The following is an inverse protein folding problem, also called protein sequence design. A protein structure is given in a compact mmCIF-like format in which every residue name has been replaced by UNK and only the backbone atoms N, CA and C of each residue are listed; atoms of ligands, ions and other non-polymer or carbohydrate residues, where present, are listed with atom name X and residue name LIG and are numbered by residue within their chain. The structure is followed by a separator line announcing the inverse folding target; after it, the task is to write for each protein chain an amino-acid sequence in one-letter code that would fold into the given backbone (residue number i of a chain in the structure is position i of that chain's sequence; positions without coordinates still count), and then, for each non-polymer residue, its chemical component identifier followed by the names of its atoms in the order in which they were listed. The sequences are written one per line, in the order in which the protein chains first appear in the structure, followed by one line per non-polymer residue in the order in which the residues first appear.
data_IF_759236722483
#
_entry.id   IF_759236722483
#
_cell.length_a   1.000
_cell.length_b   1.000
_cell.length_c   1.000
_cell.angle_alpha   90.00
_cell.angle_beta   90.00
_cell.angle_gamma   90.00
#
_symmetry.space_group_name_H-M   'P 1'
#
loop_
_entity.id
_entity.type
_entity.pdbx_description
1 polymer ?
#
# COMPACT_ATOMS: atom_id res chain seq x y z
N UNK A 1 -13.29 37.03 17.70
CA UNK A 1 -13.24 36.79 16.31
C UNK A 1 -13.35 35.63 16.37
N UNK A 2 -12.33 34.58 16.64
CA UNK A 2 -12.02 32.88 16.84
C UNK A 2 -13.28 32.54 16.89
N UNK A 3 -14.03 32.80 18.04
CA UNK A 3 -15.50 32.06 18.35
C UNK A 3 -16.68 32.06 16.86
N UNK A 4 -16.69 33.40 16.88
CA UNK A 4 -17.51 33.75 15.54
C UNK A 4 -17.25 32.81 14.39
N UNK A 5 -16.17 32.36 14.12
CA UNK A 5 -15.78 31.89 12.73
C UNK A 5 -16.17 30.43 12.77
N UNK A 6 -15.97 29.93 14.13
CA UNK A 6 -16.26 28.60 14.35
C UNK A 6 -18.03 28.25 14.70
N UNK A 7 -18.67 29.24 14.72
CA UNK A 7 -20.06 29.21 14.79
C UNK A 7 -20.47 29.36 13.81
N UNK A 8 -20.04 30.04 12.35
CA UNK A 8 -20.64 30.11 11.05
C UNK A 8 -20.30 29.40 10.41
N UNK A 9 -19.01 28.21 10.56
CA UNK A 9 -18.48 27.01 10.05
C UNK A 9 -19.43 26.18 10.43
N UNK A 10 -20.07 25.77 11.60
CA UNK A 10 -21.02 24.87 12.13
C UNK A 10 -22.12 25.02 11.30
N UNK A 11 -23.03 26.26 11.44
CA UNK A 11 -24.21 26.41 10.52
C UNK A 11 -24.09 26.33 9.18
N UNK A 12 -22.58 26.63 8.63
CA UNK A 12 -22.80 26.11 6.90
C UNK A 12 -22.92 25.20 6.93
N UNK A 13 -21.98 23.86 7.63
CA UNK A 13 -22.01 22.39 7.18
C UNK A 13 -23.11 22.06 7.81
N UNK A 14 -23.91 22.27 9.09
CA UNK A 14 -25.48 22.14 8.98
C UNK A 14 -26.07 22.33 7.80
N UNK A 15 -26.36 23.21 7.31
CA UNK A 15 -26.90 23.61 6.22
C UNK A 15 -26.75 23.01 4.61
N UNK A 16 -25.25 22.80 4.70
CA UNK A 16 -24.68 21.55 3.65
C UNK A 16 -24.88 20.15 4.05
N UNK A 17 -25.35 19.67 5.00
CA UNK A 17 -25.57 18.49 5.40
C UNK A 17 -27.33 18.47 5.08
N UNK A 18 -28.22 19.06 5.33
CA UNK A 18 -29.04 19.31 4.90
C UNK A 18 -29.54 19.37 3.90
N UNK A 19 -28.87 19.84 2.94
CA UNK A 19 -29.63 19.28 1.28
C UNK A 19 -29.12 18.68 0.87
N UNK A 20 -27.72 17.66 1.31
CA UNK A 20 -27.34 16.92 0.71
C UNK A 20 -27.64 15.80 1.11
N UNK A 21 -28.07 15.66 2.46
CA UNK A 21 -28.20 14.11 3.03
C UNK A 21 -29.53 13.86 3.47
N UNK A 22 -30.73 14.93 3.10
CA UNK A 22 -32.31 14.66 3.67
C UNK A 22 -33.30 14.18 2.54
N UNK A 23 -32.17 12.94 2.10
CA UNK A 23 -33.47 11.91 1.70
C UNK A 23 -33.32 10.78 2.95
N UNK A 24 -34.63 11.14 3.42
CA UNK A 24 -35.21 10.30 4.71
C UNK A 24 -35.41 8.38 4.07
N UNK A 25 -34.54 7.97 2.89
CA UNK A 25 -34.56 7.03 2.26
C UNK A 25 -33.21 6.42 2.67
N UNK A 26 -33.15 5.33 3.12
CA UNK A 26 -32.43 4.05 2.61
C UNK A 26 -32.47 2.89 1.83
N UNK A 27 -32.14 2.88 -0.21
CA UNK A 27 -32.38 1.63 -0.14
C UNK A 27 -31.70 0.64 -0.28
N UNK A 28 -31.60 -0.63 0.04
CA UNK A 28 -31.20 -1.92 0.26
C UNK A 28 -30.16 -2.04 -0.98
N UNK A 29 -29.31 -2.45 -1.36
CA UNK A 29 -28.44 -2.90 -2.43
C UNK A 29 -28.34 -4.44 -2.78
N UNK A 30 -28.97 -5.34 -2.07
CA UNK A 30 -28.94 -6.78 -2.50
C UNK A 30 -30.79 -7.31 -2.86
N UNK A 31 -31.77 -5.93 -1.98
CA UNK A 31 -33.38 -6.39 -2.37
C UNK A 31 -33.80 -4.75 -2.80
N UNK A 32 -33.20 -4.04 -2.99
CA UNK A 32 -34.02 -3.12 -3.96
C UNK A 32 -34.91 -2.12 -2.83
N UNK A 33 -35.30 -2.87 -1.53
CA UNK A 33 -36.31 -2.21 -0.64
C UNK A 33 -35.75 -1.42 -0.70
N UNK A 34 -36.65 -0.18 -0.07
CA UNK A 34 -36.40 1.05 0.50
C UNK A 34 -36.90 1.33 2.23
N UNK A 35 -36.16 1.85 2.79
CA UNK A 35 -36.44 1.79 4.00
C UNK A 35 -36.40 3.40 4.65
N UNK A 36 -37.71 3.92 5.50
CA UNK A 36 -37.52 4.83 5.59
C UNK A 36 -36.62 5.20 7.01
N UNK A 37 -36.36 6.64 7.28
CA UNK A 37 -35.63 6.78 8.09
C UNK A 37 -35.80 7.95 8.85
N UNK A 38 -36.44 7.96 9.79
CA UNK A 38 -36.94 8.95 10.80
C UNK A 38 -35.38 10.01 11.24
N UNK A 39 -35.24 10.86 10.32
CA UNK A 39 -33.92 11.77 9.91
C UNK A 39 -33.45 12.36 11.84
N UNK A 40 -34.42 12.61 12.41
CA UNK A 40 -34.39 13.58 13.81
C UNK A 40 -34.61 12.89 14.50
N UNK A 41 -34.87 11.33 14.23
CA UNK A 41 -34.56 10.27 15.72
C UNK A 41 -33.23 10.16 15.36
N UNK A 42 -31.99 10.08 14.53
CA UNK A 42 -30.86 9.95 14.17
C UNK A 42 -29.80 11.58 14.70
N UNK A 43 -30.51 12.16 15.17
CA UNK A 43 -30.12 13.73 15.32
C UNK A 43 -29.67 13.57 16.91
N UNK A 44 -30.01 12.70 17.47
CA UNK A 44 -29.77 12.81 19.35
C UNK A 44 -28.57 12.68 19.66
N UNK A 45 -27.36 12.69 18.82
CA UNK A 45 -26.27 13.23 19.09
C UNK A 45 -25.49 14.21 19.64
N UNK A 46 -25.96 15.52 20.34
CA UNK A 46 -25.33 16.53 20.43
C UNK A 46 -25.47 16.19 22.38
N UNK A 47 -26.68 15.37 23.21
CA UNK A 47 -26.58 15.24 24.44
C UNK A 47 -25.63 14.06 25.10
N UNK A 48 -25.03 13.26 24.08
CA UNK A 48 -24.33 12.24 25.19
C UNK A 48 -22.96 12.32 25.34
N UNK A 49 -22.32 13.36 25.36
CA UNK A 49 -20.72 13.24 25.38
C UNK A 49 -20.23 13.45 26.97
N UNK A 50 -21.48 13.32 27.58
CA UNK A 50 -21.12 13.37 29.00
C UNK A 50 -21.54 11.89 29.60
N UNK A 51 -21.11 10.85 29.28
CA UNK A 51 -20.79 9.32 30.25
C UNK A 51 -21.40 8.15 29.92
N UNK A 52 -20.72 7.59 29.03
CA UNK A 52 -20.54 6.20 29.65
C UNK A 52 -21.94 5.24 29.02
N UNK A 53 -21.96 4.85 27.63
CA UNK A 53 -22.47 3.67 27.12
C UNK A 53 -21.64 3.93 25.86
N UNK A 54 -21.39 3.07 24.72
CA UNK A 54 -20.80 3.39 23.88
C UNK A 54 -22.22 2.26 22.74
N UNK A 55 -22.71 2.64 22.80
CA UNK A 55 -24.05 1.88 21.77
C UNK A 55 -24.11 2.37 20.71
N UNK A 56 -23.05 1.99 19.72
CA UNK A 56 -23.29 2.22 17.88
C UNK A 56 -24.67 2.49 17.65
N UNK A 57 -25.08 3.76 17.08
CA UNK A 57 -25.80 3.94 16.11
C UNK A 57 -26.14 2.78 15.50
N UNK A 58 -27.16 1.87 15.69
CA UNK A 58 -27.49 0.87 14.61
C UNK A 58 -28.82 1.73 13.62
N UNK A 59 -28.30 1.60 12.21
CA UNK A 59 -29.42 1.71 11.51
C UNK A 59 -30.52 0.57 11.39
N UNK A 60 -31.70 1.21 10.96
CA UNK A 60 -32.81 -0.18 11.02
C UNK A 60 -32.78 -0.86 10.06
N UNK A 61 -32.84 -2.23 10.01
CA UNK A 61 -32.53 -3.36 9.68
C UNK A 61 -33.20 -3.36 8.26
N UNK A 62 -32.69 -3.60 6.91
CA UNK A 62 -33.59 -3.57 5.50
C UNK A 62 -35.29 -4.38 6.01
N UNK A 63 -35.67 -3.62 5.36
CA UNK A 63 -37.56 -4.28 5.51
C UNK A 63 -37.34 -5.41 4.56
N UNK A 64 -36.71 -5.87 3.42
CA UNK A 64 -36.71 -7.03 2.45
C UNK A 64 -35.63 -7.85 3.38
N UNK A 65 -34.45 -7.73 3.57
CA UNK A 65 -33.12 -8.71 3.20
C UNK A 65 -32.75 -8.49 5.26
N UNK A 66 -33.67 -8.05 6.22
CA UNK A 66 -33.29 -7.94 7.21
C UNK A 66 -31.82 -7.32 7.77
N UNK A 67 -31.02 -7.05 6.48
CA UNK A 67 -29.14 -6.67 7.24
C UNK A 67 -29.36 -5.43 6.86
N UNK A 68 -28.37 -4.49 7.69
CA UNK A 68 -28.32 -3.11 7.89
C UNK A 68 -26.85 -2.94 6.87
N UNK A 69 -25.86 -3.70 6.69
CA UNK A 69 -24.35 -3.34 6.05
C UNK A 69 -24.83 -3.52 4.65
N UNK A 70 -25.67 -3.26 3.73
CA UNK A 70 -25.86 -2.97 2.07
C UNK A 70 -27.09 -1.68 1.70
N UNK A 71 -27.75 -0.71 3.02
CA UNK A 71 -28.36 0.13 2.83
C UNK A 71 -27.24 1.38 2.17
N UNK A 72 -27.79 2.17 1.23
CA UNK A 72 -27.68 3.42 0.64
C UNK A 72 -27.90 4.31 0.95
N UNK A 73 -27.68 5.76 0.96
CA UNK A 73 -28.44 6.79 1.53
C UNK A 73 -28.96 7.16 -0.25
N UNK A 74 -30.18 7.54 0.03
CA UNK A 74 -31.50 7.58 -1.41
C UNK A 74 -32.51 6.46 -2.02
N UNK A 75 -32.62 7.17 -2.51
CA UNK A 75 -34.44 5.94 -2.95
C UNK A 75 -33.42 5.87 -4.62
N UNK A 76 -32.36 5.14 -5.00
CA UNK A 76 -31.76 4.55 -5.89
C UNK A 76 -32.35 3.43 -6.15
N UNK A 77 -32.83 3.22 -7.47
CA UNK A 77 -32.64 1.74 -8.20
C UNK A 77 -31.19 0.74 -7.90
N UNK A 78 -31.40 -0.10 -7.34
CA UNK A 78 -30.40 -0.83 -7.79
C UNK A 78 -30.63 -2.47 -8.63
N UNK A 79 -31.95 -2.27 -9.42
CA UNK A 79 -32.23 -3.22 -10.21
C UNK A 79 -31.33 -4.03 -11.04
N UNK A 80 -30.74 -2.96 -11.94
CA UNK A 80 -29.75 -3.33 -13.10
C UNK A 80 -28.49 -4.31 -11.95
N UNK A 81 -27.70 -3.55 -11.34
CA UNK A 81 -26.93 -4.01 -10.29
C UNK A 81 -26.99 -5.17 -9.60
N UNK A 82 -28.66 -5.35 -9.41
CA UNK A 82 -28.48 -7.20 -9.08
C UNK A 82 -28.93 -7.97 -10.48
N UNK A 83 -29.47 -7.07 -10.88
CA UNK A 83 -29.28 -8.30 -12.16
C UNK A 83 -28.53 -8.90 -12.82
N UNK A 84 -27.07 -7.99 -13.18
CA UNK A 84 -26.31 -8.16 -13.65
C UNK A 84 -25.30 -9.08 -12.59
N UNK A 85 -25.34 -8.95 -10.81
CA UNK A 85 -24.71 -10.10 -10.02
C UNK A 85 -25.61 -11.42 -9.84
N UNK A 86 -26.73 -11.31 -10.88
CA UNK A 86 -27.56 -12.45 -10.32
C UNK A 86 -27.27 -13.28 -11.59
N UNK A 87 -26.96 -12.66 -12.90
CA UNK A 87 -26.33 -13.00 -14.11
C UNK A 87 -25.09 -13.36 -14.34
N UNK A 88 -24.39 -12.67 -13.04
CA UNK A 88 -22.80 -13.26 -13.14
C UNK A 88 -22.51 -14.46 -12.22
N UNK A 89 -23.21 -14.88 -11.38
CA UNK A 89 -23.63 -16.07 -10.37
C UNK A 89 -24.46 -17.15 -11.20
N UNK A 90 -24.92 -16.57 -12.03
CA UNK A 90 -25.92 -17.99 -12.61
C UNK A 90 -24.75 -18.54 -13.73
N UNK A 91 -24.19 -17.40 -14.57
CA UNK A 91 -22.89 -18.10 -15.13
C UNK A 91 -21.89 -18.23 -14.63
N UNK A 92 -21.50 -18.02 -13.46
CA UNK A 92 -20.76 -18.63 -12.55
C UNK A 92 -20.97 -20.13 -12.22
N UNK A 93 -22.31 -20.48 -12.09
CA UNK A 93 -22.69 -21.57 -11.67
C UNK A 93 -22.82 -22.32 -13.04
N UNK A 94 -23.25 -22.34 -14.10
CA UNK A 94 -23.20 -22.71 -15.28
C UNK A 94 -21.86 -23.61 -16.06
N UNK A 95 -20.63 -22.31 -15.51
CA UNK A 95 -19.38 -22.35 -15.71
C UNK A 95 -18.88 -24.09 -14.75
N UNK A 96 -19.16 -23.57 -13.75
CA UNK A 96 -18.83 -24.40 -12.76
C UNK A 96 -18.89 -25.98 -12.94
N UNK A 97 -19.83 -26.44 -13.50
CA UNK A 97 -20.14 -27.58 -14.06
C UNK A 97 -18.94 -28.25 -14.90
N UNK A 98 -18.41 -27.50 -16.08
CA UNK A 98 -17.21 -27.84 -16.69
C UNK A 98 -16.08 -27.51 -16.07
N UNK A 99 -15.81 -27.10 -15.16
CA UNK A 99 -14.58 -26.46 -14.43
C UNK A 99 -14.17 -27.31 -13.27
N UNK A 100 -15.68 -27.97 -12.93
CA UNK A 100 -15.39 -28.87 -11.81
C UNK A 100 -14.41 -30.54 -12.42
N UNK A 101 -15.63 -30.69 -13.72
CA UNK A 101 -15.11 -31.74 -14.58
C UNK A 101 -13.48 -31.92 -15.04
N UNK A 102 -12.97 -30.34 -15.60
CA UNK A 102 -11.85 -30.28 -15.82
C UNK A 102 -10.74 -30.34 -14.32
N UNK A 103 -11.14 -30.21 -13.40
CA UNK A 103 -10.50 -30.71 -12.52
C UNK A 103 -10.07 -31.31 -11.90
N UNK A 104 -11.35 -32.37 -12.31
CA UNK A 104 -11.49 -34.01 -11.87
C UNK A 104 -10.37 -34.22 -12.84
N UNK A 105 -9.87 -33.88 -13.98
CA UNK A 105 -9.21 -34.61 -14.96
C UNK A 105 -8.02 -34.25 -14.75
N UNK A 106 -7.77 -32.26 -14.35
CA UNK A 106 -6.16 -31.99 -14.20
C UNK A 106 -6.10 -32.36 -13.10
N UNK A 107 -6.31 -32.29 -11.89
CA UNK A 107 -6.06 -32.41 -10.44
C UNK A 107 -5.86 -34.05 -10.14
N UNK A 108 -5.78 -34.70 -11.62
CA UNK A 108 -5.55 -36.00 -11.27
C UNK A 108 -4.05 -36.52 -10.20
N UNK A 109 -3.93 -35.86 -9.31
CA UNK A 109 -3.05 -35.94 -8.22
C UNK A 109 -3.67 -37.47 -7.43
N UNK A 110 -2.75 -37.99 -7.45
CA UNK A 110 -2.93 -39.60 -6.02
C UNK A 110 -3.30 -38.60 -4.55
N UNK A 111 -2.63 -37.88 -4.66
CA UNK A 111 -3.06 -37.56 -3.21
C UNK A 111 -4.47 -36.47 -2.97
N UNK A 112 -4.51 -35.79 -3.91
CA UNK A 112 -6.03 -34.87 -3.68
C UNK A 112 -7.16 -36.38 -4.04
N UNK A 113 -6.89 -37.51 -4.39
CA UNK A 113 -7.71 -38.39 -4.81
C UNK A 113 -7.87 -39.40 -3.56
N UNK A 114 -6.60 -39.13 -2.63
CA UNK A 114 -6.43 -40.46 -1.82
C UNK A 114 -7.57 -39.37 -0.49
N UNK A 115 -7.07 -38.16 -0.18
CA UNK A 115 -8.05 -37.57 0.47
C UNK A 115 -9.80 -37.48 0.07
N UNK A 116 -10.28 -37.09 -1.42
CA UNK A 116 -11.56 -37.44 -1.68
C UNK A 116 -12.38 -39.08 -1.12
N UNK A 117 -11.26 -40.16 -1.07
CA UNK A 117 -11.76 -41.45 -1.03
C UNK A 117 -11.92 -41.93 0.14
N UNK A 118 -10.97 -41.09 0.71
CA UNK A 118 -10.71 -41.27 2.48
C UNK A 118 -11.77 -41.75 2.64
N UNK A 119 -12.62 -42.24 3.69
CA UNK A 119 -14.00 -42.97 4.18
C UNK A 119 -13.21 -42.19 5.23
N UNK A 120 -14.38 -41.14 5.91
CA UNK A 120 -13.94 -40.47 6.87
C UNK A 120 -14.91 -41.86 7.94
N UNK A 121 -13.74 -42.82 8.44
CA UNK A 121 -13.91 -44.00 9.48
C UNK A 121 -13.83 -43.19 10.69
N UNK A 122 -15.11 -42.40 10.89
CA UNK A 122 -15.31 -41.85 12.31
C UNK A 122 -15.12 -42.85 12.66
N UNK A 123 -14.15 -43.51 13.69
CA UNK A 123 -13.71 -44.61 14.67
C UNK A 123 -15.29 -44.05 15.78
N UNK A 124 -15.87 -44.99 15.48
CA UNK A 124 -16.72 -45.40 16.33
C UNK A 124 -16.38 -46.06 17.33
N UNK A 125 -15.57 -45.48 18.00
CA UNK A 125 -15.09 -46.17 19.18
C UNK A 125 -16.52 -45.32 20.28
N UNK A 126 -17.70 -46.32 20.39
CA UNK A 126 -18.59 -46.34 21.61
C UNK A 126 -18.49 -45.11 22.69
N UNK A 127 -19.15 -43.96 22.41
CA UNK A 127 -19.85 -43.93 23.94
C UNK A 127 -21.03 -42.94 23.01
N UNK A 128 -22.12 -43.31 23.88
CA UNK A 128 -23.66 -43.19 23.67
C UNK A 128 -23.56 -41.81 24.16
N UNK A 129 -24.21 -41.07 22.87
CA UNK A 129 -24.62 -39.74 23.07
C UNK A 129 -25.65 -39.39 21.60
N UNK A 130 -26.74 -39.76 21.26
CA UNK A 130 -28.00 -39.62 20.15
C UNK A 130 -27.71 -38.16 19.45
N UNK A 131 -25.96 -38.03 18.82
CA UNK A 131 -26.30 -37.27 17.47
C UNK A 131 -26.30 -37.82 15.96
N UNK A 132 -27.13 -37.61 15.39
CA UNK A 132 -27.37 -38.23 14.24
C UNK A 132 -26.15 -37.53 12.95
N UNK A 133 -24.99 -37.96 12.97
CA UNK A 133 -24.24 -37.59 12.46
C UNK A 133 -24.80 -38.06 10.72
N UNK A 134 -24.59 -36.69 9.74
CA UNK A 134 -24.95 -37.61 8.16
C UNK A 134 -24.14 -38.71 8.42
N UNK A 135 -24.76 -39.78 7.51
CA UNK A 135 -24.49 -40.55 7.17
C UNK A 135 -23.42 -40.59 5.95
N UNK A 136 -22.46 -40.88 5.51
CA UNK A 136 -21.44 -40.09 4.43
C UNK A 136 -21.32 -41.10 3.45
N UNK A 137 -22.10 -40.97 2.58
CA UNK A 137 -22.34 -41.86 1.26
C UNK A 137 -20.58 -42.46 1.23
N UNK A 138 -20.73 -43.58 0.50
CA UNK A 138 -19.08 -43.90 0.68
C UNK A 138 -19.17 -43.87 -1.24
N UNK A 139 -18.26 -43.54 -0.83
CA UNK A 139 -17.61 -42.91 -2.72
C UNK A 139 -16.86 -44.33 -2.87
N UNK A 140 -16.87 -44.79 -3.98
CA UNK A 140 -16.31 -45.81 -5.01
C UNK A 140 -15.62 -45.09 -6.24
N UNK A 141 -14.29 -45.71 -6.16
CA UNK A 141 -13.14 -45.43 -7.50
C UNK A 141 -12.63 -46.67 -8.24
N UNK A 142 -12.16 -46.09 -9.21
CA UNK A 142 -11.83 -46.94 -10.49
C UNK A 142 -9.68 -47.15 -10.08
N UNK A 143 -9.50 -48.73 -9.97
CA UNK A 143 -8.23 -48.69 -10.37
C UNK A 143 -7.47 -48.86 -11.05
N UNK A 144 -7.87 -48.90 -12.00
CA UNK A 144 -7.29 -48.86 -13.65
C UNK A 144 -7.45 -47.51 -14.05
N UNK A 145 -5.94 -47.20 -14.43
CA UNK A 145 -5.98 -46.13 -15.23
C UNK A 145 -6.82 -45.79 -16.66
N UNK A 146 -6.93 -47.19 -17.16
CA UNK A 146 -7.37 -46.90 -18.53
C UNK A 146 -9.13 -47.19 -18.65
N UNK A 147 -9.54 -47.33 -17.32
CA UNK A 147 -10.97 -47.14 -16.89
C UNK A 147 -11.41 -45.71 -16.82
N UNK A 148 -10.31 -45.11 -15.72
CA UNK A 148 -10.54 -43.72 -15.64
C UNK A 148 -9.99 -42.98 -16.56
N UNK A 149 -9.24 -43.09 -17.96
CA UNK A 149 -9.52 -42.12 -18.73
C UNK A 149 -10.89 -42.64 -19.56
N UNK A 150 -11.27 -43.50 -19.94
CA UNK A 150 -12.56 -43.59 -20.51
C UNK A 150 -13.39 -42.87 -19.24
N UNK A 151 -13.63 -43.01 -18.06
CA UNK A 151 -14.58 -42.30 -17.50
C UNK A 151 -14.40 -40.59 -17.25
N UNK A 152 -13.33 -40.03 -17.59
CA UNK A 152 -12.79 -38.84 -17.67
C UNK A 152 -13.06 -38.56 -18.90
N UNK A 153 -13.44 -38.96 -20.12
CA UNK A 153 -13.96 -38.73 -21.25
C UNK A 153 -15.49 -38.46 -21.31
N UNK A 154 -15.87 -39.16 -21.18
CA UNK A 154 -17.44 -39.97 -21.11
C UNK A 154 -17.85 -40.51 -19.98
N UNK A 155 -18.09 -40.74 -18.64
CA UNK A 155 -18.50 -41.66 -18.12
C UNK A 155 -19.84 -42.28 -18.33
N UNK A 156 -20.42 -41.76 -19.09
CA UNK A 156 -21.76 -42.68 -19.89
C UNK A 156 -21.48 -43.49 -20.52
N UNK A 157 -20.30 -43.44 -21.64
CA UNK A 157 -19.85 -44.51 -22.10
C UNK A 157 -19.25 -45.60 -21.74
N UNK A 158 -18.51 -45.05 -20.21
CA UNK A 158 -18.44 -46.13 -19.30
C UNK A 158 -18.95 -46.85 -18.90
N UNK A 159 -20.43 -46.37 -18.56
CA UNK A 159 -21.24 -47.29 -18.01
C UNK A 159 -21.73 -48.34 -18.82
N UNK A 160 -21.49 -48.11 -20.25
CA UNK A 160 -22.55 -48.50 -21.26
C UNK A 160 -20.99 -49.62 -21.52
N UNK A 161 -19.99 -49.45 -21.69
CA UNK A 161 -19.20 -50.59 -21.51
C UNK A 161 -19.11 -51.62 -20.19
N UNK A 162 -19.51 -51.15 -19.62
CA UNK A 162 -19.17 -52.00 -18.24
C UNK A 162 -20.72 -52.61 -17.69
N UNK A 163 -21.29 -52.49 -18.97
CA UNK A 163 -22.78 -53.58 -18.60
C UNK A 163 -23.57 -52.66 -17.31
N UNK A 164 -23.73 -51.28 -17.53
CA UNK A 164 -24.22 -50.70 -16.47
C UNK A 164 -24.16 -51.09 -14.69
N UNK A 165 -23.06 -51.90 -14.67
CA UNK A 165 -22.37 -52.36 -12.91
C UNK A 165 -21.21 -51.24 -12.96
N UNK A 166 -21.66 -50.08 -11.96
CA UNK A 166 -22.32 -49.80 -11.46
C UNK A 166 -23.64 -48.80 -12.16
N UNK A 167 -24.50 -49.11 -11.99
CA UNK A 167 -25.90 -48.07 -12.74
C UNK A 167 -25.38 -46.32 -12.70
N UNK A 168 -26.06 -45.54 -13.88
CA UNK A 168 -25.57 -44.17 -14.18
C UNK A 168 -26.00 -43.23 -13.26
N UNK A 169 -26.93 -43.54 -12.58
CA UNK A 169 -27.16 -42.41 -11.56
C UNK A 169 -26.36 -42.49 -10.32
N UNK A 170 -26.27 -44.01 -9.35
CA UNK A 170 -25.11 -44.11 -8.58
C UNK A 170 -23.70 -43.62 -8.98
N UNK A 171 -23.36 -43.74 -10.43
CA UNK A 171 -21.79 -42.70 -11.24
C UNK A 171 -22.11 -41.31 -10.70
N UNK A 172 -23.50 -40.91 -11.25
CA UNK A 172 -23.58 -39.07 -11.62
C UNK A 172 -23.59 -38.75 -9.72
N UNK A 173 -24.04 -39.82 -8.87
CA UNK A 173 -24.06 -39.55 -7.28
C UNK A 173 -22.83 -39.17 -7.07
N UNK A 174 -22.10 -40.24 -7.33
CA UNK A 174 -20.52 -40.42 -7.11
C UNK A 174 -19.80 -39.01 -7.43
N UNK A 175 -19.86 -38.94 -8.54
CA UNK A 175 -19.35 -38.08 -9.30
C UNK A 175 -19.66 -36.19 -8.50
N UNK A 176 -20.84 -36.11 -7.93
CA UNK A 176 -21.56 -34.57 -7.53
C UNK A 176 -20.79 -34.80 -6.52
N UNK A 177 -20.78 -36.22 -5.61
CA UNK A 177 -19.69 -36.12 -4.10
C UNK A 177 -18.44 -35.88 -4.16
N UNK A 178 -18.01 -36.48 -5.06
CA UNK A 178 -16.48 -36.41 -5.47
C UNK A 178 -16.11 -34.92 -5.66
N UNK A 179 -16.83 -34.35 -6.30
CA UNK A 179 -16.86 -32.58 -6.88
C UNK A 179 -17.13 -31.58 -5.41
N UNK A 180 -18.00 -32.40 -4.68
CA UNK A 180 -18.47 -31.48 -3.31
C UNK A 180 -17.22 -31.68 -2.89
N UNK A 181 -16.53 -32.80 -2.41
CA UNK A 181 -15.98 -32.93 -1.27
C UNK A 181 -14.04 -32.52 -2.01
N UNK A 182 -13.74 -32.29 -3.33
CA UNK A 182 -12.83 -31.51 -3.57
C UNK A 182 -13.10 -30.21 -3.56
N UNK A 183 -14.57 -29.46 -3.78
CA UNK A 183 -14.57 -27.88 -3.36
C UNK A 183 -14.57 -27.67 -1.70
N UNK A 184 -15.05 -28.34 -1.00
CA UNK A 184 -15.07 -28.57 0.62
C UNK A 184 -13.51 -28.06 0.61
N UNK A 185 -12.38 -29.04 0.35
CA UNK A 185 -11.18 -29.28 1.08
C UNK A 185 -10.33 -28.43 -0.06
N UNK A 186 -10.58 -27.83 -1.31
CA UNK A 186 -10.68 -26.47 -1.78
C UNK A 186 -10.53 -24.79 -0.86
N UNK A 187 -12.02 -24.94 -0.73
CA UNK A 187 -12.26 -24.09 0.57
C UNK A 187 -11.62 -23.79 1.78
N UNK A 188 -11.36 -25.19 2.07
CA UNK A 188 -10.64 -24.91 3.58
C UNK A 188 -9.18 -24.92 3.06
N UNK A 189 -8.93 -24.96 2.27
CA UNK A 189 -7.01 -24.70 1.71
C UNK A 189 -7.10 -23.21 1.54
N UNK A 190 -8.03 -22.59 0.64
CA UNK A 190 -8.28 -20.80 0.45
C UNK A 190 -8.28 -20.24 1.86
N UNK A 191 -9.44 -20.87 2.87
CA UNK A 191 -9.33 -19.83 3.79
C UNK A 191 -8.18 -20.31 4.47
N UNK A 192 -7.13 -20.99 5.16
CA UNK A 192 -6.18 -21.31 5.13
C UNK A 192 -4.58 -20.01 4.75
N UNK A 193 -4.68 -20.30 3.57
CA UNK A 193 -3.95 -19.06 2.93
C UNK A 193 -4.29 -18.11 3.49
N UNK A 194 -5.35 -17.29 3.20
CA UNK A 194 -5.97 -16.26 3.65
C UNK A 194 -5.77 -15.69 4.77
N UNK A 195 -6.01 -16.86 5.64
CA UNK A 195 -5.79 -16.46 7.24
C UNK A 195 -4.37 -16.48 7.42
N UNK A 196 -3.25 -17.42 6.66
CA UNK A 196 -1.75 -16.83 6.91
C UNK A 196 -1.55 -15.59 6.44
N UNK A 197 -2.11 -15.17 4.77
CA UNK A 197 -1.50 -14.24 4.52
C UNK A 197 -1.71 -12.88 5.33
N UNK A 198 -3.41 -12.83 5.58
CA UNK A 198 -3.40 -11.65 6.71
C UNK A 198 -2.97 -11.39 7.99
N UNK A 199 -2.57 -12.33 8.36
CA UNK A 199 -1.59 -13.08 9.36
C UNK A 199 -0.32 -12.23 9.27
N UNK A 200 0.19 -12.39 8.05
CA UNK A 200 1.65 -12.11 7.50
C UNK A 200 1.48 -10.60 7.86
N UNK A 201 0.36 -9.72 6.81
CA UNK A 201 0.53 -8.56 6.40
C UNK A 201 -0.26 -7.44 7.75
N UNK A 202 -0.60 -8.32 8.86
CA UNK A 202 -0.92 -7.61 9.96
C UNK A 202 0.57 -7.49 10.85
N UNK A 203 0.89 -8.50 10.72
CA UNK A 203 2.43 -8.47 11.53
C UNK A 203 3.50 -7.73 11.02
N UNK A 204 3.31 -7.79 9.78
CA UNK A 204 4.43 -6.51 9.04
C UNK A 204 4.34 -5.11 8.93
N UNK A 205 2.90 -4.90 9.08
CA UNK A 205 2.18 -3.54 9.56
C UNK A 205 2.39 -2.90 10.89
N UNK A 206 2.20 -3.85 11.54
CA UNK A 206 2.48 -4.00 13.06
C UNK A 206 3.89 -2.98 13.48
N UNK A 207 4.84 -4.54 12.70
CA UNK A 207 6.11 -4.04 12.69
C UNK A 207 6.53 -2.27 12.65
N UNK A 208 6.20 -2.37 11.27
CA UNK A 208 6.56 -0.67 10.62
C UNK A 208 5.96 0.11 11.42
N UNK A 209 4.75 0.07 12.39
CA UNK A 209 4.06 1.09 12.68
C UNK A 209 4.91 1.43 14.62
N UNK A 210 5.36 -0.27 15.06
CA UNK A 210 6.35 -0.06 16.09
C UNK A 210 7.89 0.48 16.00
N UNK A 211 8.02 0.27 14.59
CA UNK A 211 9.17 1.03 14.56
C UNK A 211 9.26 2.29 14.04
N UNK A 212 8.36 2.98 13.54
CA UNK A 212 7.90 4.49 13.42
C UNK A 212 8.15 5.09 15.23
N UNK A 213 6.98 4.30 16.14
CA UNK A 213 7.13 4.50 17.32
C UNK A 213 8.39 4.53 18.05
N UNK A 214 9.10 4.29 17.57
CA UNK A 214 10.62 3.62 18.30
C UNK A 214 11.61 4.82 17.91
N UNK A 215 10.99 5.13 16.25
CA UNK A 215 12.05 6.54 16.13
C UNK A 215 11.24 7.45 16.40
N UNK A 216 10.03 7.81 16.64
CA UNK A 216 9.07 9.07 17.40
C UNK A 216 9.79 9.23 18.43
N UNK A 217 9.69 8.68 19.87
CA UNK A 217 10.60 8.21 21.30
C UNK A 217 11.52 8.64 20.76
N UNK A 218 12.28 8.44 20.27
CA UNK A 218 13.99 8.78 19.72
C UNK A 218 14.28 9.93 19.35
N UNK A 219 12.95 10.76 18.49
CA UNK A 219 12.99 12.05 18.41
C UNK A 219 12.80 12.93 19.84
N UNK A 220 11.55 12.51 20.48
CA UNK A 220 11.78 13.10 21.63
C UNK A 220 12.77 12.96 22.58
N UNK A 221 12.82 12.12 22.87
CA UNK A 221 14.19 11.68 24.50
C UNK A 221 15.26 12.50 23.62
N UNK A 222 15.56 12.76 22.24
CA UNK A 222 16.96 12.91 21.80
C UNK A 222 17.63 14.60 22.27
N UNK A 223 16.42 15.60 22.92
CA UNK A 223 17.16 16.63 23.50
C UNK A 223 17.23 16.55 24.97
N UNK A 224 16.55 15.92 25.61
CA UNK A 224 17.02 15.25 26.99
C UNK A 224 17.97 14.84 27.16
N UNK A 225 18.47 13.58 26.66
CA UNK A 225 19.35 13.12 25.85
C UNK A 225 20.61 14.13 26.50
N UNK A 226 20.32 14.77 25.25
CA UNK A 226 21.75 15.69 24.98
C UNK A 226 21.95 16.93 26.17
N UNK A 227 20.59 17.39 27.02
CA UNK A 227 20.76 18.13 28.03
C UNK A 227 21.71 17.35 29.05
N UNK A 228 21.29 16.12 28.83
CA UNK A 228 22.04 15.54 30.58
C UNK A 228 23.17 14.98 29.75
N UNK A 229 23.54 15.18 28.96
CA UNK A 229 24.75 14.67 28.47
C UNK A 229 26.02 16.02 28.72
N UNK A 230 25.50 17.20 28.33
CA UNK A 230 25.99 18.58 28.00
C UNK A 230 26.51 18.74 29.88
N UNK A 231 25.46 18.59 30.31
CA UNK A 231 25.23 18.81 32.05
C UNK A 231 25.77 17.68 32.78
N UNK A 232 25.97 16.28 32.43
CA UNK A 232 27.39 15.77 32.92
C UNK A 232 28.78 16.43 32.88
N UNK A 233 28.82 16.67 31.34
CA UNK A 233 29.98 17.03 30.55
C UNK A 233 30.44 18.28 31.96
N UNK A 234 29.37 19.43 31.87
CA UNK A 234 30.00 20.48 32.46
C UNK A 234 30.53 20.15 33.98
N UNK A 235 29.53 19.49 34.44
CA UNK A 235 29.83 19.10 35.78
C UNK A 235 31.57 18.18 36.26
N UNK A 236 31.68 17.06 34.91
CA UNK A 236 32.93 16.63 34.73
C UNK A 236 33.77 17.44 34.99
N UNK A 237 33.87 18.31 34.04
CA UNK A 237 34.88 19.96 33.82
C UNK A 237 34.76 20.25 34.71
N UNK A 238 34.28 20.79 35.99
CA UNK A 238 34.15 21.75 37.02
C UNK A 238 34.85 20.75 37.90
N UNK A 239 34.80 19.53 38.09
CA UNK A 239 35.52 18.59 39.16
C UNK A 239 36.95 18.25 38.56
N UNK A 240 36.92 18.25 37.30
CA UNK A 240 38.10 17.45 36.94
C UNK A 240 39.34 18.75 36.50
N UNK A 241 39.72 19.57 37.44
CA UNK A 241 40.81 20.47 36.40
C UNK A 241 41.83 20.06 34.97
N UNK A 242 42.18 18.54 35.06
CA UNK A 242 42.77 17.95 34.54
C UNK A 242 42.14 18.21 32.95
N UNK A 243 40.59 17.99 33.08
CA UNK A 243 40.07 18.02 32.11
C UNK A 243 39.38 19.14 30.83
N UNK A 244 40.24 20.60 32.02
CA UNK A 244 40.02 22.01 31.44
C UNK A 244 41.04 21.93 29.87
N UNK A 245 41.42 21.54 29.44
CA UNK A 245 42.56 21.97 28.36
C UNK A 245 41.36 23.06 27.53
N UNK A 246 42.45 24.01 28.21
CA UNK A 246 42.21 25.32 27.50
C UNK A 246 43.08 25.49 26.12
N UNK A 247 41.97 24.98 24.97
CA UNK A 247 42.57 25.35 23.57
C UNK A 247 42.60 26.62 23.31
N UNK A 248 43.93 27.00 23.45
CA UNK A 248 43.85 28.41 23.28
C UNK A 248 43.24 28.84 21.47
N UNK A 249 43.18 30.31 21.51
CA UNK A 249 42.19 30.48 20.40
C UNK A 249 42.77 30.61 19.30
N UNK A 250 44.12 30.42 19.07
CA UNK A 250 44.47 29.99 17.72
C UNK A 250 44.50 28.52 17.21
N UNK A 251 44.45 27.61 18.42
CA UNK A 251 44.55 26.33 17.77
C UNK A 251 43.15 25.99 17.61
N UNK A 252 41.96 26.85 18.11
CA UNK A 252 40.39 26.74 17.92
C UNK A 252 40.14 27.20 16.21
N UNK A 253 41.02 28.15 16.35
CA UNK A 253 41.02 28.94 14.71
C UNK A 253 41.69 27.99 13.84
N UNK A 254 42.69 27.89 13.77
CA UNK A 254 43.29 26.45 12.70
C UNK A 254 42.63 24.94 12.72
N UNK A 255 42.06 24.60 14.07
CA UNK A 255 41.08 23.49 13.97
C UNK A 255 39.52 23.55 12.70
N UNK A 256 39.19 25.26 13.19
CA UNK A 256 38.22 25.99 11.95
C UNK A 256 38.52 26.05 10.80
N UNK A 257 39.91 26.10 10.59
CA UNK A 257 40.14 26.42 9.28
C UNK A 257 40.48 25.45 8.01
N UNK A 258 41.10 24.26 9.14
CA UNK A 258 40.88 22.90 8.69
C UNK A 258 39.63 22.25 8.21
N UNK A 259 39.15 22.25 9.35
CA UNK A 259 37.29 21.63 8.82
C UNK A 259 36.87 22.56 8.39
N UNK A 260 36.62 23.78 7.83
CA UNK A 260 35.95 24.17 6.64
C UNK A 260 36.93 24.35 5.09
N UNK A 261 38.37 23.96 4.92
CA UNK A 261 38.90 23.34 4.19
C UNK A 261 38.13 22.39 3.69
N UNK A 262 37.94 20.92 4.73
CA UNK A 262 37.83 19.93 4.63
C UNK A 262 36.32 19.70 3.91
N UNK A 263 34.86 20.45 4.25
CA UNK A 263 34.36 20.56 3.86
C UNK A 263 34.18 21.43 2.39
N UNK A 264 35.09 21.99 2.29
CA UNK A 264 35.21 23.13 0.37
C UNK A 264 35.37 21.58 -0.54
N UNK A 265 36.44 20.78 0.18
CA UNK A 265 37.13 19.95 -0.52
C UNK A 265 35.89 18.89 -0.58
N UNK A 266 35.15 18.31 0.21
CA UNK A 266 34.13 17.47 0.34
C UNK A 266 33.05 17.83 -0.57
N UNK A 267 32.69 19.57 -0.49
CA UNK A 267 31.36 20.06 -1.67
C UNK A 267 31.85 19.82 -3.24
N UNK A 268 33.65 20.15 -3.16
CA UNK A 268 33.82 20.13 -4.54
C UNK A 268 33.58 18.60 -5.26
N UNK A 269 34.33 17.61 -4.70
CA UNK A 269 33.97 16.31 -4.52
C UNK A 269 32.89 15.77 -5.23
N UNK A 270 31.77 16.48 -3.98
CA UNK A 270 30.42 16.11 -4.41
C UNK A 270 30.06 16.59 -5.71
N UNK A 271 30.64 17.86 -6.16
CA UNK A 271 29.41 18.53 -7.00
C UNK A 271 30.20 17.87 -8.29
N UNK A 272 31.62 17.53 -8.34
CA UNK A 272 32.41 16.87 -9.43
C UNK A 272 31.54 15.36 -9.53
N UNK A 273 31.46 14.84 -8.91
CA UNK A 273 30.48 13.62 -8.78
C UNK A 273 29.09 13.68 -9.50
N UNK A 274 28.24 14.32 -8.88
CA UNK A 274 27.42 15.48 -9.55
C UNK A 274 27.22 15.34 -10.85
N UNK A 275 28.46 16.10 -11.51
CA UNK A 275 28.65 16.59 -12.77
C UNK A 275 28.92 15.38 -13.67
N UNK A 276 29.64 14.14 -12.84
CA UNK A 276 30.00 13.29 -13.69
C UNK A 276 28.85 12.48 -13.75
N UNK A 277 28.44 11.94 -13.05
CA UNK A 277 26.60 11.01 -13.40
C UNK A 277 25.91 11.97 -14.03
N UNK A 278 25.95 13.16 -14.18
CA UNK A 278 24.59 13.58 -14.74
C UNK A 278 25.41 13.57 -16.39
N UNK A 279 26.69 13.95 -16.84
CA UNK A 279 26.93 13.74 -18.13
C UNK A 279 27.21 12.28 -18.98
N UNK A 280 26.97 11.24 -17.86
CA UNK A 280 27.36 9.49 -17.57
C UNK A 280 25.44 9.18 -18.37
N UNK A 281 24.51 10.10 -17.33
CA UNK A 281 23.06 9.90 -18.24
C UNK A 281 22.88 10.06 -19.36
N UNK A 282 23.58 11.41 -19.60
CA UNK A 282 23.45 12.10 -20.94
C UNK A 282 23.65 11.22 -21.90
N UNK A 283 25.38 10.72 -21.89
CA UNK A 283 25.98 9.90 -22.51
C UNK A 283 25.02 8.31 -23.06
N UNK A 284 24.80 7.57 -22.04
CA UNK A 284 23.44 6.81 -21.92
C UNK A 284 22.27 6.50 -22.75
N UNK A 285 21.89 8.03 -22.09
CA UNK A 285 20.68 8.39 -23.06
C UNK A 285 20.84 8.61 -24.58
N UNK A 286 22.22 8.86 -25.28
CA UNK A 286 22.59 9.54 -26.46
C UNK A 286 22.93 7.90 -27.34
N UNK A 287 23.45 7.01 -26.08
CA UNK A 287 23.54 5.68 -26.77
C UNK A 287 22.58 4.90 -27.12
N UNK A 288 21.72 4.73 -26.15
CA UNK A 288 20.32 3.90 -26.50
C UNK A 288 19.66 4.44 -27.77
N UNK A 289 19.41 5.65 -28.03
CA UNK A 289 19.14 6.79 -28.99
C UNK A 289 19.65 6.13 -30.30
N UNK A 290 21.25 6.39 -30.32
CA UNK A 290 21.97 6.07 -31.54
C UNK A 290 21.62 4.86 -32.10
N UNK A 291 21.89 3.84 -30.63
CA UNK A 291 21.58 2.29 -31.02
C UNK A 291 20.17 1.88 -31.68
N UNK A 292 18.79 2.57 -31.38
CA UNK A 292 17.75 2.45 -31.69
C UNK A 292 17.84 2.61 -33.26
N UNK A 293 18.45 3.70 -33.48
CA UNK A 293 18.86 4.21 -34.92
C UNK A 293 19.56 3.55 -35.83
N UNK A 294 20.56 2.99 -35.57
CA UNK A 294 21.51 2.26 -36.44
C UNK A 294 22.97 2.76 -36.27
N UNK A 295 22.90 3.90 -35.53
CA UNK A 295 24.14 5.07 -35.72
C UNK A 295 25.08 4.33 -34.95
N UNK A 296 26.78 4.60 -35.18
CA UNK A 296 27.31 4.90 -34.60
C UNK A 296 27.68 5.25 -33.21
N UNK A 297 27.85 4.67 -32.86
CA UNK A 297 28.37 5.56 -30.89
C UNK A 297 29.30 5.90 -30.69
N UNK A 298 29.47 7.34 -29.99
CA UNK A 298 30.45 7.68 -29.67
C UNK A 298 31.15 7.52 -28.47
N UNK A 299 32.24 7.64 -28.25
CA UNK A 299 32.72 6.92 -27.46
C UNK A 299 32.94 7.87 -25.91
N UNK A 300 32.62 7.82 -24.95
CA UNK A 300 32.52 8.35 -23.81
C UNK A 300 33.78 9.14 -23.62
N UNK A 301 33.68 10.35 -23.68
CA UNK A 301 34.51 12.01 -23.56
C UNK A 301 34.55 12.02 -21.41
N UNK A 302 35.61 11.71 -20.86
CA UNK A 302 35.10 12.10 -19.37
C UNK A 302 36.12 13.54 -19.62
N UNK A 303 37.05 14.12 -20.65
CA UNK A 303 38.43 14.66 -20.10
C UNK A 303 37.16 15.71 -20.32
N UNK A 304 38.06 16.82 -19.67
CA UNK A 304 38.42 18.50 -19.56
C UNK A 304 38.30 19.39 -20.54
N UNK A 305 37.48 20.41 -20.95
CA UNK A 305 38.49 21.01 -22.36
C UNK A 305 39.47 21.49 -21.70
N UNK A 306 39.92 21.46 -22.95
CA UNK A 306 41.44 22.27 -23.03
C UNK A 306 41.03 23.73 -22.60
N UNK A 307 41.96 24.56 -21.10
CA UNK A 307 41.72 25.48 -20.80
C UNK A 307 42.28 26.24 -22.29
N UNK A 308 41.77 26.92 -23.37
CA UNK A 308 42.25 28.05 -24.29
C UNK A 308 43.49 28.82 -24.05
N UNK A 309 44.62 28.03 -24.46
CA UNK A 309 46.50 28.46 -24.08
C UNK A 309 45.68 30.29 -24.51
N UNK A 310 46.64 30.70 -23.00
CA UNK A 310 47.09 31.91 -22.78
C UNK A 310 47.37 32.91 -24.50
N UNK A 311 46.52 33.82 -23.78
CA UNK A 311 46.66 35.21 -25.02
C UNK A 311 47.92 35.43 -24.88
N UNK A 312 48.57 35.81 -25.78
CA UNK A 312 50.12 36.51 -25.87
C UNK A 312 50.38 37.71 -25.46
N UNK A 313 51.44 37.84 -24.28
CA UNK A 313 51.45 38.95 -23.79
C UNK A 313 51.74 40.43 -24.09
N UNK A 314 50.51 40.68 -24.48
CA UNK A 314 50.41 42.95 -24.33
C UNK A 314 51.36 43.34 -23.71
N UNK A 315 52.19 44.05 -24.17
CA UNK A 315 53.41 45.13 -23.98
C UNK A 315 52.65 46.21 -23.18
N UNK A 316 53.06 46.85 -21.89
CA UNK A 316 52.39 47.87 -21.21
C UNK A 316 52.20 48.79 -22.30
N UNK A 317 51.77 50.35 -22.27
CA UNK A 317 52.48 51.14 -21.53
C UNK A 317 51.85 52.28 -20.26
N UNK A 318 52.39 52.40 -19.70
CA UNK A 318 52.72 53.86 -18.63
C UNK A 318 51.74 55.05 -19.00
N UNK A 319 50.83 55.46 -18.38
CA UNK A 319 50.68 56.55 -17.51
C UNK A 319 49.78 56.49 -16.89
N UNK A 320 49.49 57.50 -15.52
CA UNK A 320 48.36 57.92 -14.78
C UNK A 320 48.11 59.11 -15.52
N UNK A 321 47.20 59.96 -15.20
CA UNK A 321 45.87 59.90 -14.18
C UNK A 321 44.87 60.35 -14.22
N UNK A 322 43.19 60.12 -13.76
CA UNK A 322 42.06 61.08 -13.76
C UNK A 322 40.92 60.64 -12.92
N UNK A 323 40.47 61.43 -11.73
CA UNK A 323 39.27 61.29 -11.54
C UNK A 323 38.21 60.83 -12.02
N UNK A 324 37.21 60.47 -11.71
CA UNK A 324 36.04 60.75 -12.02
C UNK A 324 34.89 59.93 -11.17
N UNK A 325 34.15 60.37 -10.35
CA UNK A 325 33.40 59.98 -9.06
C UNK A 325 31.76 59.60 -10.13
N UNK A 326 31.07 58.10 -9.70
CA UNK A 326 29.71 58.14 -10.28
C UNK A 326 29.97 56.81 -9.23
N UNK A 327 28.60 56.58 -8.98
CA UNK A 327 27.62 55.93 -8.03
C UNK A 327 27.28 55.01 -7.90
N UNK A 328 28.16 53.65 -7.41
CA UNK A 328 27.53 52.11 -7.32
C UNK A 328 26.96 51.93 -6.60
N UNK A 329 24.97 51.89 -7.08
CA UNK A 329 24.73 50.75 -6.34
C UNK A 329 24.97 49.47 -5.92
N UNK A 330 25.69 49.52 -4.55
CA UNK A 330 25.79 47.92 -4.13
C UNK A 330 25.03 47.11 -4.26
N UNK A 331 24.74 46.45 -4.71
CA UNK A 331 24.11 45.01 -4.71
C UNK A 331 24.70 44.31 -3.47
N UNK A 332 24.62 44.61 -2.05
CA UNK A 332 24.90 43.79 -1.04
C UNK A 332 25.12 42.46 -1.35
N UNK A 333 26.15 41.49 -1.89
CA UNK A 333 25.89 40.41 -1.83
C UNK A 333 25.35 39.73 -0.48
N UNK A 334 24.82 38.72 -0.63
CA UNK A 334 23.87 38.72 1.02
C UNK A 334 24.76 38.04 1.92
N UNK A 335 24.58 38.34 3.55
CA UNK A 335 25.83 37.76 4.67
C UNK A 335 25.80 36.24 4.49
N UNK A 336 27.22 35.98 4.79
CA UNK A 336 27.32 34.88 5.14
C UNK A 336 26.41 34.05 6.12
N UNK A 337 25.55 34.65 6.86
CA UNK A 337 24.65 34.36 8.24
C UNK A 337 23.28 34.11 7.15
N UNK A 338 23.22 34.66 5.87
CA UNK A 338 21.77 35.01 5.54
C UNK A 338 21.68 34.04 4.64
N UNK A 339 23.05 33.63 3.93
CA UNK A 339 23.16 32.03 2.88
C UNK A 339 23.28 30.95 3.69
N UNK A 340 23.80 31.24 5.16
CA UNK A 340 23.26 29.80 6.16
C UNK A 340 22.35 30.00 6.39
N UNK A 341 21.38 30.48 6.47
CA UNK A 341 19.81 30.37 6.78
C UNK A 341 19.28 30.02 5.50
N UNK A 342 19.47 30.11 4.24
CA UNK A 342 18.88 30.13 3.49
C UNK A 342 18.83 28.45 2.78
N UNK A 343 19.93 28.43 3.40
CA UNK A 343 20.41 26.91 3.02
C UNK A 343 19.30 25.91 4.21
N UNK A 344 19.72 26.49 5.53
CA UNK A 344 18.68 25.44 6.07
C UNK A 344 17.53 25.56 6.27
N UNK A 345 16.85 26.71 5.26
CA UNK A 345 15.34 27.00 5.02
C UNK A 345 14.86 25.98 3.71
N UNK A 346 16.28 25.94 2.93
CA UNK A 346 15.82 24.78 2.00
C UNK A 346 16.25 23.27 2.91
N UNK A 347 16.66 23.17 3.24
CA UNK A 347 17.19 22.05 4.15
C UNK A 347 15.56 21.60 4.95
N UNK A 348 14.91 22.13 5.41
CA UNK A 348 13.56 22.55 6.32
C UNK A 348 12.48 21.91 4.78
N UNK A 349 12.31 22.50 4.29
CA UNK A 349 11.40 22.57 3.57
C UNK A 349 11.57 21.09 2.53
N UNK A 350 13.15 20.87 1.85
CA UNK A 350 13.33 19.40 1.81
C UNK A 350 13.09 18.05 2.98
N UNK A 351 12.78 18.71 4.06
CA UNK A 351 12.67 17.69 5.20
C UNK A 351 11.13 17.31 5.26
N UNK A 352 10.37 18.53 5.01
CA UNK A 352 8.54 18.77 5.03
C UNK A 352 8.03 17.58 3.52
N UNK A 353 8.83 18.07 2.43
CA UNK A 353 8.78 16.96 1.29
C UNK A 353 9.20 15.39 1.46
N UNK A 354 9.53 15.12 2.30
CA UNK A 354 10.72 13.80 2.76
C UNK A 354 9.20 13.11 3.73
N UNK A 355 8.51 14.06 4.69
CA UNK A 355 7.57 13.49 5.46
C UNK A 355 5.97 12.86 4.68
N UNK A 356 5.66 13.33 3.29
CA UNK A 356 4.73 13.10 2.61
C UNK A 356 5.30 12.07 2.03
N UNK A 357 4.24 11.41 2.54
CA UNK A 357 4.37 9.43 1.83
C UNK A 357 4.48 9.82 0.57
N UNK A 358 5.41 8.70 -0.32
CA UNK A 358 5.44 9.65 -2.19
C UNK A 358 3.54 9.06 -2.44
N UNK A 359 3.32 10.45 -3.54
CA UNK A 359 2.29 10.54 -4.24
C UNK A 359 2.05 9.13 -4.96
N UNK A 360 3.41 9.15 -5.61
CA UNK A 360 3.03 7.43 -6.72
C UNK A 360 2.78 6.60 -5.73
N UNK A 361 3.35 5.77 -4.68
CA UNK A 361 2.51 4.96 -3.81
C UNK A 361 1.31 5.75 -3.33
N UNK A 362 0.41 6.61 -3.19
CA UNK A 362 -0.46 7.00 -3.02
C UNK A 362 -1.64 6.90 -4.57
N UNK A 363 -0.95 7.50 -5.18
CA UNK A 363 -1.57 6.59 -6.59
C UNK A 363 -1.70 4.74 -7.09
N UNK A 364 -0.59 4.67 -6.73
CA UNK A 364 -0.78 3.13 -6.76
C UNK A 364 -1.93 2.02 -5.93
N UNK A 365 -1.93 2.81 -4.68
CA UNK A 365 -3.13 2.49 -3.73
C UNK A 365 -4.23 2.66 -4.11
N UNK A 366 -4.39 3.90 -4.88
CA UNK A 366 -6.37 4.47 -5.12
C UNK A 366 -6.49 4.02 -6.12
N UNK A 367 -5.24 4.22 -7.49
CA UNK A 367 -5.66 3.51 -8.90
C UNK A 367 -5.99 1.80 -8.97
N UNK A 368 -5.44 1.23 -8.46
CA UNK A 368 -6.00 -0.25 -8.24
C UNK A 368 -7.21 -0.58 -7.82
N UNK A 369 -8.01 0.40 -7.09
CA UNK A 369 -9.37 1.01 -6.75
C UNK A 369 -10.12 1.09 -7.52
N UNK A 370 -9.83 1.75 -8.33
CA UNK A 370 -11.10 2.05 -9.72
C UNK A 370 -10.88 1.54 -11.73
N UNK A 371 -9.47 1.29 -11.67
CA UNK A 371 -9.57 0.22 -12.69
C UNK A 371 -9.60 -0.81 -12.76
N UNK A 372 -10.48 -1.70 -11.60
CA UNK A 372 -11.66 -2.45 -11.41
C UNK A 372 -12.41 -2.48 -11.83
N UNK A 373 -13.01 -1.14 -11.75
CA UNK A 373 -14.72 -0.51 -11.32
C UNK A 373 -15.10 0.08 -13.08
N UNK A 374 -14.13 0.02 -14.07
CA UNK A 374 -14.67 1.06 -15.04
C UNK A 374 -14.37 -0.01 -16.20
N UNK A 375 -13.69 -1.37 -16.28
CA UNK A 375 -13.77 -2.48 -17.22
C UNK A 375 -15.22 -3.50 -17.24
N UNK A 376 -15.95 -3.27 -15.89
CA UNK A 376 -17.63 -3.85 -15.94
C UNK A 376 -18.26 -3.36 -16.46
N UNK A 377 -18.30 -2.14 -17.60
CA UNK A 377 -18.88 -1.52 -18.47
C UNK A 377 -18.89 -1.32 -19.91
N UNK A 378 -17.95 -1.89 -20.63
CA UNK A 378 -18.09 -2.53 -21.54
C UNK A 378 -18.71 -3.65 -22.33
#
# INVERSE_FOLDING_TARGET
MQRQWEDEIVQYLDKCSVSQYATPYLTCCVCNCINFIDVPSIRGLQSRAKGGSSVFESLPPCCGCGRTRHLRTGATSFHAEIALETQAVEDFQKKRVPAAIDMQVRNAHPLVYAYATTTTTSTTSSSSSQQTHPVVETVFWYDSAEEFGVFCWDYREFVRRTGGRPPLWRVEANVREVTRRILNREYVLVTRLQARWRGITARSSIYELKKQVGWLRSLRHSPAIRIQRQLRTHQCRRRCKRLRRDVGRDVRMSDYATLHQQRQQAETKRYLQQTLMTKYRHHFQHTSAVKLLGGTVEPFQAFARPVPASPPARVLPSSHPSNQSDPRISTHAPSRFMRAKQKLDVAASRKQRRSHFPDKLRAQVYDTSEHERVEGLY
#
